data_IF_848456206025
#
_entry.id   IF_848456206025
#
_cell.length_a   1.000
_cell.length_b   1.000
_cell.length_c   1.000
_cell.angle_alpha   90.00
_cell.angle_beta   90.00
_cell.angle_gamma   90.00
#
_symmetry.space_group_name_H-M   'P 1'
#
loop_
_entity.id
_entity.type
_entity.pdbx_description
1 polymer ?
#
# COMPACT_ATOMS: atom_id res chain seq x y z
N UNK A 1 5.48 -12.79 1.16
CA UNK A 1 4.08 -12.57 1.36
C UNK A 1 3.31 -11.48 0.73
N UNK A 2 1.94 -11.51 1.13
CA UNK A 2 1.13 -10.25 0.18
C UNK A 2 -0.01 -10.12 1.39
N UNK A 3 -1.01 -9.30 1.19
CA UNK A 3 -2.12 -8.69 1.91
C UNK A 3 -2.82 -9.44 2.74
N UNK A 4 -3.01 -10.69 2.47
CA UNK A 4 -3.76 -11.74 2.45
C UNK A 4 -3.90 -13.18 2.08
N UNK A 5 -2.88 -13.06 1.66
CA UNK A 5 -2.13 -14.67 1.19
C UNK A 5 -2.08 -15.26 -0.07
N UNK A 6 -3.45 -15.06 -0.47
CA UNK A 6 -3.85 -15.72 -1.67
C UNK A 6 -3.30 -15.86 -2.41
N UNK A 7 -2.21 -14.65 -3.32
CA UNK A 7 -1.46 -14.99 -4.12
C UNK A 7 -0.15 -15.64 -4.11
N UNK A 8 0.42 -15.52 -2.59
CA UNK A 8 0.93 -16.37 -2.35
C UNK A 8 0.96 -17.64 -2.13
N UNK A 9 -0.21 -18.47 -1.84
CA UNK A 9 -1.03 -19.43 -2.53
C UNK A 9 -0.39 -20.12 -3.60
N UNK A 10 -0.63 -19.51 -5.17
CA UNK A 10 -0.17 -19.86 -6.42
C UNK A 10 1.10 -19.24 -6.69
N UNK A 11 1.81 -18.64 -6.07
CA UNK A 11 3.51 -17.99 -6.29
C UNK A 11 4.30 -19.13 -5.93
N UNK A 12 3.82 -20.17 -4.55
CA UNK A 12 4.64 -20.67 -3.40
C UNK A 12 4.77 -21.94 -3.94
N UNK A 13 3.10 -22.49 -4.85
CA UNK A 13 3.10 -23.24 -5.78
C UNK A 13 4.03 -23.64 -7.33
N UNK A 14 3.83 -22.54 -7.89
CA UNK A 14 4.48 -22.44 -8.71
C UNK A 14 6.00 -22.07 -9.11
N UNK A 15 6.72 -21.95 -7.90
CA UNK A 15 8.35 -21.64 -6.97
C UNK A 15 8.36 -23.61 -6.91
N UNK A 16 7.68 -24.38 -5.94
CA UNK A 16 8.25 -25.43 -5.90
C UNK A 16 7.73 -26.17 -7.32
N UNK A 17 6.58 -26.10 -7.89
CA UNK A 17 6.97 -26.74 -9.32
C UNK A 17 7.84 -26.28 -10.54
N UNK A 18 8.56 -25.38 -10.00
CA UNK A 18 10.12 -24.65 -10.59
C UNK A 18 11.45 -25.12 -10.30
N UNK A 19 11.20 -26.07 -9.14
CA UNK A 19 12.41 -26.42 -8.64
C UNK A 19 13.10 -26.24 -7.21
N UNK A 20 12.37 -25.01 -6.93
CA UNK A 20 12.53 -23.80 -5.39
C UNK A 20 12.32 -25.49 -4.01
N UNK A 21 13.42 -25.02 -3.05
CA UNK A 21 13.44 -25.77 -2.28
C UNK A 21 13.15 -25.02 -1.35
N UNK A 22 13.41 -24.59 -1.11
CA UNK A 22 13.33 -23.52 0.37
C UNK A 22 12.23 -22.24 0.12
N UNK A 23 10.63 -22.25 -0.03
CA UNK A 23 9.61 -21.58 -0.60
C UNK A 23 8.68 -21.85 0.88
N UNK A 24 8.83 -20.36 1.44
CA UNK A 24 8.24 -20.30 3.25
C UNK A 24 6.95 -18.93 2.35
N UNK A 25 6.20 -19.23 2.80
CA UNK A 25 4.63 -18.12 2.86
C UNK A 25 4.37 -17.79 4.51
N UNK A 26 3.88 -16.71 4.14
CA UNK A 26 3.42 -15.79 5.69
C UNK A 26 1.25 -16.71 5.89
N UNK A 27 1.25 -17.28 6.46
CA UNK A 27 -0.10 -17.74 6.86
C UNK A 27 -1.06 -16.66 7.21
N UNK A 28 -2.27 -16.71 5.96
CA UNK A 28 -2.93 -15.19 5.90
C UNK A 28 -2.29 -14.30 5.66
N UNK A 29 -1.48 -14.00 5.33
CA UNK A 29 -0.41 -12.56 4.88
C UNK A 29 -0.24 -11.54 6.21
N UNK A 30 -0.06 -10.50 5.20
CA UNK A 30 0.33 -8.97 6.24
C UNK A 30 -0.73 -8.95 6.92
N UNK A 31 -2.29 -9.02 7.17
CA UNK A 31 -3.14 -8.91 7.89
C UNK A 31 -3.10 -9.45 8.85
N UNK A 32 -3.24 -10.82 8.87
CA UNK A 32 -3.33 -11.83 10.07
C UNK A 32 -1.92 -11.74 10.83
N UNK A 33 -0.44 -11.11 10.13
CA UNK A 33 0.68 -10.45 11.05
C UNK A 33 0.50 -9.45 11.95
N UNK A 34 -0.11 -8.53 11.22
CA UNK A 34 -0.47 -7.20 11.56
C UNK A 34 -1.26 -7.29 12.93
N UNK A 35 -2.65 -7.86 12.77
CA UNK A 35 -3.49 -8.46 13.91
C UNK A 35 -3.05 -8.59 15.17
N UNK A 36 -1.56 -9.82 14.91
CA UNK A 36 -1.43 -10.51 15.89
C UNK A 36 -0.03 -9.71 16.63
N UNK A 37 1.16 -8.92 15.78
CA UNK A 37 1.84 -8.27 15.77
C UNK A 37 2.09 -7.08 16.45
N UNK A 38 1.48 -6.13 15.78
CA UNK A 38 1.04 -4.61 15.25
C UNK A 38 2.54 -4.12 15.24
N UNK A 39 2.60 -3.32 15.82
CA UNK A 39 4.21 -2.84 15.68
C UNK A 39 5.24 -2.73 16.90
N UNK A 40 4.73 -3.72 17.69
CA UNK A 40 5.47 -4.62 18.30
C UNK A 40 6.40 -5.47 17.52
N UNK A 41 5.86 -6.17 15.99
CA UNK A 41 6.10 -6.82 14.89
C UNK A 41 7.62 -6.25 14.39
N UNK A 42 7.68 -6.61 13.29
CA UNK A 42 8.77 -6.01 11.72
C UNK A 42 7.64 -5.60 10.85
N UNK A 43 6.50 -4.99 10.99
CA UNK A 43 5.75 -4.60 10.02
C UNK A 43 5.32 -2.86 10.91
N UNK A 44 5.93 -2.03 9.51
CA UNK A 44 5.56 -0.25 9.53
C UNK A 44 4.77 -0.06 8.88
N UNK A 45 4.17 1.00 9.26
CA UNK A 45 2.91 2.21 8.65
C UNK A 45 1.97 1.12 8.24
N UNK A 46 1.04 1.95 6.92
CA UNK A 46 -0.04 1.61 6.69
C UNK A 46 -0.42 0.44 5.55
N UNK A 47 -1.17 -0.15 6.01
CA UNK A 47 -1.41 -1.44 5.18
C UNK A 47 -2.29 -0.90 3.54
N UNK A 48 -2.08 -0.92 2.46
CA UNK A 48 -2.61 -0.72 1.53
C UNK A 48 -3.89 -2.45 1.19
N UNK A 49 -4.95 -1.45 1.02
CA UNK A 49 -6.17 -2.30 0.77
C UNK A 49 -6.94 -2.54 -0.31
N UNK A 50 -7.83 -2.99 -0.83
CA UNK A 50 -8.24 -3.33 -2.42
C UNK A 50 -9.66 -2.89 -2.32
N UNK A 51 -10.02 -2.15 -1.40
CA UNK A 51 -11.37 -1.55 -1.00
C UNK A 51 -11.67 0.00 -0.50
N UNK A 52 -13.10 0.12 0.00
CA UNK A 52 -13.02 1.73 0.08
C UNK A 52 -12.12 2.48 1.05
N UNK A 53 -11.51 1.56 2.21
CA UNK A 53 -10.88 1.85 2.89
C UNK A 53 -9.40 2.57 2.17
N UNK A 54 -8.77 1.88 1.59
CA UNK A 54 -7.56 2.46 0.65
C UNK A 54 -6.56 1.44 1.55
N UNK A 55 -6.18 2.01 3.16
CA UNK A 55 -5.22 1.47 3.49
C UNK A 55 -6.06 1.06 5.19
N UNK A 56 -4.98 0.23 5.96
CA UNK A 56 -5.70 1.01 7.50
C UNK A 56 -4.20 0.86 8.17
N UNK A 57 -4.38 0.79 9.47
CA UNK A 57 -3.45 0.85 10.51
C UNK A 57 -4.20 -0.39 11.66
N UNK A 58 -2.58 -0.98 11.56
CA UNK A 58 -2.55 -2.16 12.79
C UNK A 58 -3.05 -1.57 14.42
N UNK A 59 -2.76 -0.22 14.35
CA UNK A 59 -2.89 0.26 15.81
C UNK A 59 -2.68 2.13 15.80
N UNK A 60 -2.69 2.94 16.85
CA UNK A 60 -3.12 3.77 16.42
C UNK A 60 -1.77 4.90 16.73
N UNK A 61 -0.61 3.85 17.16
CA UNK A 61 1.05 4.60 16.97
C UNK A 61 1.66 3.95 15.71
N UNK A 62 0.92 3.17 14.73
CA UNK A 62 1.75 3.32 13.33
C UNK A 62 2.01 4.41 12.85
N UNK A 63 3.11 4.37 12.17
CA UNK A 63 4.38 5.40 12.08
C UNK A 63 3.46 5.75 10.13
N UNK A 64 3.84 6.75 9.96
CA UNK A 64 3.66 7.54 8.41
C UNK A 64 4.91 7.37 8.22
N UNK A 65 4.82 6.25 7.15
CA UNK A 65 6.42 6.30 6.05
C UNK A 65 5.96 6.89 4.76
N UNK A 66 5.07 7.22 4.67
CA UNK A 66 4.66 7.63 3.10
C UNK A 66 4.54 8.78 3.11
N UNK A 67 4.86 9.45 2.04
CA UNK A 67 5.17 11.10 1.71
C UNK A 67 4.51 11.59 0.51
N UNK A 68 3.88 12.80 0.15
CA UNK A 68 3.42 13.19 -0.38
C UNK A 68 4.07 13.68 -1.73
N UNK A 69 3.37 13.18 -2.99
CA UNK A 69 4.37 13.39 -4.31
C UNK A 69 4.46 14.69 -4.40
N UNK A 70 4.13 15.38 -3.90
CA UNK A 70 4.24 16.89 -4.51
C UNK A 70 4.88 18.15 -3.43
N UNK A 71 4.83 17.73 -2.16
CA UNK A 71 5.55 17.94 -1.26
C UNK A 71 6.38 17.78 0.19
N UNK A 72 6.18 16.22 -0.37
CA UNK A 72 7.11 15.44 0.87
C UNK A 72 6.40 15.92 2.03
N UNK A 73 5.40 16.42 2.18
CA UNK A 73 4.66 15.95 3.93
C UNK A 73 4.10 14.32 3.90
N UNK A 74 4.25 13.95 5.19
CA UNK A 74 4.24 12.93 5.74
C UNK A 74 2.21 12.56 5.48
N UNK A 75 2.45 11.28 4.48
CA UNK A 75 1.08 11.23 4.34
C UNK A 75 0.90 9.46 3.77
N UNK A 76 -0.08 8.79 4.37
CA UNK A 76 -0.68 7.05 4.09
C UNK A 76 -1.98 7.23 2.97
N UNK A 77 -2.22 8.77 2.50
CA UNK A 77 -3.63 8.77 1.96
C UNK A 77 -3.27 8.60 0.92
N UNK A 78 -3.89 7.67 -0.32
CA UNK A 78 -3.94 7.40 -1.87
C UNK A 78 -4.99 8.02 -2.52
N UNK A 79 -4.88 9.30 -3.18
CA UNK A 79 -6.06 10.03 -4.05
C UNK A 79 -5.70 9.82 -5.70
N UNK A 80 -6.80 9.55 -6.50
CA UNK A 80 -6.78 9.59 -7.93
C UNK A 80 -6.10 11.11 -8.08
N UNK A 81 -5.46 11.32 -9.02
CA UNK A 81 -5.10 12.36 -9.79
C UNK A 81 -6.14 12.84 -10.25
N UNK A 82 -6.77 14.19 -10.38
CA UNK A 82 -8.06 15.48 -10.73
C UNK A 82 -7.91 15.00 -12.63
N UNK A 83 -6.79 14.95 -13.26
CA UNK A 83 -7.38 14.45 -14.41
C UNK A 83 -7.91 13.55 -14.61
N UNK A 84 -9.66 13.39 -15.23
CA UNK A 84 -10.40 12.17 -15.82
C UNK A 84 -9.52 11.35 -16.13
N UNK A 85 -8.91 11.44 -17.43
CA UNK A 85 -8.64 10.72 -18.50
C UNK A 85 -6.81 9.62 -17.52
N UNK A 86 -6.68 10.43 -16.58
CA UNK A 86 -5.48 9.97 -15.72
C UNK A 86 -5.70 8.59 -14.69
N UNK A 87 -4.91 7.48 -15.25
CA UNK A 87 -5.53 6.50 -14.01
C UNK A 87 -4.24 5.91 -13.13
N UNK A 88 -3.72 7.32 -12.43
CA UNK A 88 -2.42 6.87 -11.76
C UNK A 88 -3.39 7.45 -10.05
N UNK A 89 -3.26 6.59 -9.20
CA UNK A 89 -3.34 6.57 -8.22
C UNK A 89 -1.73 6.52 -7.38
N UNK A 90 -1.51 7.85 -6.32
CA UNK A 90 -0.32 8.22 -5.80
C UNK A 90 -0.81 8.90 -4.14
N UNK A 91 0.20 8.69 -3.86
CA UNK A 91 0.44 9.41 -2.24
C UNK A 91 0.27 11.23 -2.31
N UNK A 92 -1.06 11.49 -1.72
CA UNK A 92 -1.07 13.12 -1.55
C UNK A 92 -1.46 13.31 -0.16
N UNK A 93 -0.80 14.47 0.64
CA UNK A 93 -1.59 14.89 1.83
C UNK A 93 -2.63 15.56 1.26
N UNK A 94 -3.38 15.99 2.56
CA UNK A 94 -5.15 16.54 2.64
C UNK A 94 -4.78 18.13 2.07
N UNK A 95 -3.68 18.29 2.58
CA UNK A 95 -3.56 20.14 1.51
C UNK A 95 -3.26 19.69 0.09
N UNK A 96 -2.53 19.27 -0.50
CA UNK A 96 -2.10 18.87 -1.79
C UNK A 96 -3.55 18.22 -2.38
N UNK A 97 -3.98 17.27 -1.72
CA UNK A 97 -5.29 17.05 -2.32
C UNK A 97 -6.72 18.05 -2.39
N UNK A 98 -6.74 19.04 -1.93
CA UNK A 98 -7.49 19.78 -1.71
C UNK A 98 -8.51 20.66 -2.75
N UNK A 99 -6.97 20.91 -3.90
CA UNK A 99 -7.33 21.86 -4.90
C UNK A 99 -7.28 20.74 -6.50
N UNK A 100 -8.41 20.76 -7.14
CA UNK A 100 -8.06 19.78 -8.42
C UNK A 100 -6.39 20.10 -9.01
N UNK A 101 -6.10 21.58 -8.73
CA UNK A 101 -4.49 22.17 -9.50
C UNK A 101 -3.75 21.14 -8.53
N UNK A 102 -3.64 20.82 -7.62
CA UNK A 102 -2.65 20.19 -6.73
C UNK A 102 -2.93 18.72 -6.34
N UNK A 103 -4.09 18.37 -6.75
CA UNK A 103 -4.51 16.61 -7.00
C UNK A 103 -4.04 16.70 -8.78
N UNK A 104 -3.13 16.73 -9.28
CA UNK A 104 -2.02 16.34 -10.50
C UNK A 104 -0.56 15.85 -10.59
N UNK A 105 -0.66 14.92 -11.36
CA UNK A 105 0.63 14.62 -11.40
C UNK A 105 1.78 15.69 -11.34
N UNK A 106 2.91 15.57 -10.46
CA UNK A 106 4.01 16.44 -10.52
C UNK A 106 4.59 16.36 -11.96
N UNK A 107 5.18 15.18 -12.84
CA UNK A 107 5.49 15.17 -13.79
C UNK A 107 4.81 15.56 -15.23
N UNK A 108 3.66 16.04 -14.67
CA UNK A 108 2.31 15.62 -15.84
C UNK A 108 1.27 14.22 -15.59
N UNK A 109 0.34 14.17 -16.65
CA UNK A 109 -0.12 13.05 -16.44
C UNK A 109 0.15 12.17 -17.71
N UNK A 110 0.61 10.96 -17.85
CA UNK A 110 0.91 10.32 -19.14
C UNK A 110 -0.44 9.96 -19.30
N UNK A 111 -1.03 10.10 -20.51
CA UNK A 111 -2.22 9.54 -21.17
C UNK A 111 -2.64 8.10 -21.22
#
# INVERSE_FOLDING_TARGET
YCTGGIRCEVLSSLMVNRGFKQVYQLDGGIVRYGETFKDQGLWEGSLYVFDKRMHLEFSQDAKTIGECVRCAAPTSKFENCSNPSCRTLTLYCAECAASPETLRCPEGCAA
#
